data_IF_260194563092
#
_entry.id   IF_260194563092
#
_cell.length_a   1.000
_cell.length_b   1.000
_cell.length_c   1.000
_cell.angle_alpha   90.00
_cell.angle_beta   90.00
_cell.angle_gamma   90.00
#
_symmetry.space_group_name_H-M   'P 1'
#
loop_
_entity.id
_entity.type
_entity.pdbx_description
1 polymer ?
#
# COMPACT_ATOMS: atom_id res chain seq x y z
N UNK A 1 -19.28 12.35 -18.49
CA UNK A 1 -18.00 11.79 -17.96
C UNK A 1 -18.01 12.37 -16.43
N UNK A 2 -17.29 11.75 -15.99
CA UNK A 2 -16.80 12.23 -14.20
C UNK A 2 -15.53 12.80 -14.38
N UNK A 3 -15.43 13.97 -14.59
CA UNK A 3 -14.61 15.07 -14.54
C UNK A 3 -13.51 14.96 -12.90
N UNK A 4 -13.83 14.03 -12.64
CA UNK A 4 -13.11 14.91 -10.98
C UNK A 4 -11.28 14.84 -11.04
N UNK A 5 -10.65 15.74 -10.50
CA UNK A 5 -9.51 16.14 -10.10
C UNK A 5 -8.94 15.31 -8.91
N UNK A 6 -8.19 14.85 -9.05
CA UNK A 6 -7.08 13.76 -7.68
C UNK A 6 -5.70 14.10 -8.17
N UNK A 7 -5.72 14.18 -6.64
CA UNK A 7 -3.93 14.50 -6.78
C UNK A 7 -3.64 12.89 -5.80
N UNK A 8 -2.33 12.32 -6.13
CA UNK A 8 -1.86 11.22 -5.89
C UNK A 8 -0.77 11.44 -5.60
N UNK A 9 -0.46 11.15 -4.37
CA UNK A 9 1.18 10.84 -3.98
C UNK A 9 1.40 9.88 -4.10
N UNK A 10 3.03 9.22 -3.77
CA UNK A 10 3.68 7.87 -4.37
C UNK A 10 2.78 7.22 -5.53
N UNK A 11 2.87 7.89 -6.87
CA UNK A 11 1.93 7.34 -7.72
C UNK A 11 3.02 6.55 -8.36
N UNK A 12 4.30 6.25 -8.38
CA UNK A 12 5.22 5.48 -8.65
C UNK A 12 5.63 4.72 -8.24
N UNK A 13 4.94 4.11 -6.70
CA UNK A 13 5.02 3.44 -5.80
C UNK A 13 3.71 2.32 -6.05
N UNK A 14 3.91 0.92 -6.04
CA UNK A 14 2.52 0.01 -6.33
C UNK A 14 1.58 0.22 -6.39
N UNK A 15 1.21 0.65 -5.09
CA UNK A 15 -0.36 0.78 -5.22
C UNK A 15 -0.42 2.01 -5.86
N UNK A 16 0.41 3.02 -5.91
CA UNK A 16 -0.41 4.28 -6.51
C UNK A 16 -0.14 3.96 -7.88
N UNK A 17 1.06 3.48 -8.20
CA UNK A 17 0.76 2.86 -10.17
C UNK A 17 -0.64 2.50 -10.50
N UNK A 18 -1.04 1.44 -9.56
CA UNK A 18 -2.31 0.98 -10.33
C UNK A 18 -3.18 2.09 -10.01
N UNK A 19 -3.55 2.54 -8.82
CA UNK A 19 -4.91 3.73 -8.89
C UNK A 19 -4.23 4.71 -9.68
N UNK A 20 -3.04 5.27 -10.16
CA UNK A 20 -2.97 6.04 -11.23
C UNK A 20 -3.52 5.92 -12.17
N UNK A 21 -2.84 4.71 -13.04
CA UNK A 21 -3.46 4.44 -14.19
C UNK A 21 -5.31 4.17 -14.32
N UNK A 22 -5.88 3.68 -13.28
CA UNK A 22 -7.52 3.29 -13.10
C UNK A 22 -8.06 4.67 -13.39
N UNK A 23 -7.76 5.15 -12.21
CA UNK A 23 -8.42 6.50 -12.40
C UNK A 23 -7.82 6.92 -13.66
N UNK A 24 -6.78 6.94 -14.92
CA UNK A 24 -6.92 7.81 -16.14
C UNK A 24 -7.79 7.25 -17.05
N UNK A 25 -7.81 5.91 -16.92
CA UNK A 25 -9.05 4.93 -17.61
C UNK A 25 -10.31 5.44 -17.23
N UNK A 26 -10.86 5.50 -16.02
CA UNK A 26 -11.77 6.37 -16.06
C UNK A 26 -12.18 8.07 -16.33
N UNK A 27 -11.11 8.69 -17.00
CA UNK A 27 -11.13 9.52 -17.74
C UNK A 27 -10.45 11.11 -16.34
N UNK A 28 -10.14 10.32 -15.14
CA UNK A 28 -10.06 11.27 -14.03
C UNK A 28 -8.39 12.31 -14.16
N UNK A 29 -8.57 13.28 -14.30
CA UNK A 29 -7.55 14.68 -14.06
C UNK A 29 -6.71 13.97 -13.25
N UNK A 30 -5.37 13.52 -13.42
CA UNK A 30 -4.05 12.83 -11.96
C UNK A 30 -3.40 14.03 -11.87
N UNK A 31 -3.07 14.71 -10.80
CA UNK A 31 -1.83 14.79 -10.72
C UNK A 31 -0.91 14.01 -9.62
N UNK A 32 -0.06 13.53 -10.03
CA UNK A 32 0.75 12.25 -9.25
C UNK A 32 1.96 13.32 -8.97
N UNK A 33 2.23 13.03 -7.96
CA UNK A 33 3.47 13.12 -7.03
C UNK A 33 3.97 12.46 -6.65
N UNK A 34 5.75 12.18 -6.59
CA UNK A 34 6.56 11.26 -6.27
C UNK A 34 7.32 11.89 -5.74
N UNK A 35 8.29 12.22 -4.56
CA UNK A 35 9.92 12.41 -4.65
C UNK A 35 11.08 11.24 -5.42
N UNK A 36 10.11 10.29 -5.99
CA UNK A 36 11.23 9.34 -6.79
C UNK A 36 12.22 8.68 -5.74
N UNK A 37 11.78 7.70 -4.80
CA UNK A 37 12.70 7.38 -3.65
C UNK A 37 13.40 5.72 -4.97
N UNK A 38 13.77 5.07 -3.97
CA UNK A 38 14.84 3.78 -4.47
C UNK A 38 13.79 3.05 -5.14
N UNK A 39 12.66 3.01 -4.38
CA UNK A 39 11.66 1.94 -4.55
C UNK A 39 10.04 2.75 -5.55
N UNK A 40 10.61 3.71 -6.21
CA UNK A 40 9.62 4.21 -7.56
C UNK A 40 9.96 3.58 -8.79
N UNK A 41 9.09 3.57 -9.46
CA UNK A 41 9.10 3.26 -10.86
C UNK A 41 8.64 4.38 -11.85
N UNK A 42 9.93 5.12 -11.96
CA UNK A 42 9.79 6.44 -12.96
C UNK A 42 10.03 5.71 -14.25
N UNK A 43 10.01 4.81 -14.87
CA UNK A 43 9.74 4.25 -16.25
C UNK A 43 7.65 4.11 -16.12
N UNK A 44 7.49 4.40 -15.73
CA UNK A 44 5.99 4.22 -15.47
C UNK A 44 5.53 5.99 -15.91
N UNK A 45 5.91 6.83 -16.01
CA UNK A 45 6.04 8.28 -16.41
C UNK A 45 5.61 8.28 -18.08
N UNK A 46 6.39 6.95 -18.76
CA UNK A 46 6.16 7.26 -20.13
C UNK A 46 5.22 6.63 -20.80
N UNK A 47 4.20 5.77 -19.82
CA UNK A 47 2.91 5.27 -20.08
C UNK A 47 1.76 6.23 -19.57
N UNK A 48 2.01 7.11 -18.09
CA UNK A 48 1.23 8.00 -17.70
C UNK A 48 0.92 9.28 -18.86
N UNK A 49 2.10 9.46 -19.23
CA UNK A 49 2.25 10.52 -20.14
C UNK A 49 1.50 10.51 -21.39
N UNK A 50 0.89 9.12 -21.81
CA UNK A 50 0.16 8.72 -22.67
C UNK A 50 -1.47 9.49 -23.01
N UNK A 51 -1.78 9.76 -21.31
CA UNK A 51 -2.95 10.49 -21.04
C UNK A 51 -2.67 12.35 -20.78
N UNK A 52 -2.95 12.82 -22.06
CA UNK A 52 -3.47 14.15 -21.67
C UNK A 52 -4.08 14.55 -20.43
N UNK A 53 -4.62 14.06 -19.74
CA UNK A 53 -5.09 13.95 -18.34
C UNK A 53 -4.17 13.62 -17.10
N UNK A 54 -2.80 13.67 -17.37
CA UNK A 54 -1.81 13.48 -16.41
C UNK A 54 -0.78 14.35 -16.40
N UNK A 55 -0.58 14.48 -14.89
CA UNK A 55 0.74 15.83 -14.92
C UNK A 55 1.44 15.21 -13.62
N UNK A 56 2.64 15.14 -13.81
CA UNK A 56 3.59 14.84 -12.79
C UNK A 56 5.08 15.84 -11.98
N UNK A 57 5.02 15.92 -10.78
CA UNK A 57 5.55 16.93 -10.37
C UNK A 57 6.17 15.78 -8.76
N UNK A 58 7.91 16.36 -9.05
CA UNK A 58 8.34 15.41 -8.12
C UNK A 58 8.80 16.23 -7.20
N UNK A 59 8.23 15.88 -5.65
CA UNK A 59 8.39 16.60 -4.71
C UNK A 59 7.82 15.65 -3.60
N UNK A 60 8.85 16.12 -2.43
CA UNK A 60 8.13 15.36 -1.27
C UNK A 60 7.19 16.23 -0.32
N UNK A 61 6.23 15.39 -0.24
CA UNK A 61 4.88 15.48 0.57
C UNK A 61 5.23 16.24 2.03
N UNK A 62 6.38 16.28 2.49
CA UNK A 62 6.77 17.36 3.59
C UNK A 62 7.08 18.88 2.82
N UNK A 63 7.09 18.66 2.08
CA UNK A 63 7.56 19.93 0.84
C UNK A 63 6.55 20.67 -0.10
N UNK A 64 5.46 19.55 0.50
CA UNK A 64 4.04 20.76 -0.41
C UNK A 64 4.27 22.25 0.22
N UNK A 65 3.94 22.68 -0.58
CA UNK A 65 3.68 24.50 -0.21
C UNK A 65 2.19 24.80 -0.39
N UNK A 66 1.75 24.32 -1.84
CA UNK A 66 0.51 24.85 -2.06
C UNK A 66 -0.37 23.27 -2.96
N UNK A 67 -1.52 23.67 -3.11
CA UNK A 67 -2.88 22.18 -3.49
C UNK A 67 -2.85 23.01 -5.05
N UNK A 68 -3.82 22.05 -5.71
CA UNK A 68 -4.51 22.85 -6.79
C UNK A 68 -5.58 22.29 -6.56
N UNK A 69 -6.74 23.15 -6.92
CA UNK A 69 -8.14 22.75 -6.68
C UNK A 69 -7.90 21.32 -7.39
N UNK A 70 -8.59 20.60 -6.56
CA UNK A 70 -8.91 18.68 -6.41
C UNK A 70 -10.29 18.35 -5.92
N UNK A 71 -11.12 17.41 -6.27
CA UNK A 71 -11.70 16.92 -5.55
C UNK A 71 -11.22 15.87 -4.48
N UNK A 72 -10.46 14.81 -4.58
CA UNK A 72 -9.37 13.90 -3.31
C UNK A 72 -7.89 14.42 -3.29
N UNK A 73 -7.42 14.55 -2.36
CA UNK A 73 -6.21 14.53 -2.38
C UNK A 73 -5.49 12.93 -1.65
N UNK A 74 -5.04 12.13 -2.65
CA UNK A 74 -5.26 11.14 -1.89
C UNK A 74 -3.28 10.21 -1.66
N UNK A 75 -3.03 10.65 -0.48
CA UNK A 75 -2.32 10.17 -0.06
C UNK A 75 -1.76 8.31 -0.36
N UNK A 76 -0.87 8.07 -0.90
CA UNK A 76 -0.37 6.87 -1.14
C UNK A 76 0.89 7.14 -0.93
N UNK A 77 1.71 8.08 -0.37
CA UNK A 77 3.18 8.27 -0.18
C UNK A 77 3.47 7.25 0.85
N UNK A 78 4.59 6.70 1.15
CA UNK A 78 4.80 6.23 2.90
C UNK A 78 6.35 5.38 2.30
N UNK A 79 6.67 6.01 3.84
CA UNK A 79 7.56 4.38 4.34
C UNK A 79 7.09 3.31 4.93
N UNK A 80 7.54 1.73 4.15
CA UNK A 80 6.58 0.90 4.07
C UNK A 80 7.69 -0.74 5.05
N UNK A 81 8.95 -0.26 4.41
CA UNK A 81 9.69 -1.68 4.95
C UNK A 81 9.74 -1.50 6.25
N UNK A 82 9.45 -2.81 7.30
CA UNK A 82 9.35 -3.18 8.24
C UNK A 82 10.80 -3.05 8.67
N UNK A 83 11.69 -4.14 8.30
CA UNK A 83 12.75 -4.17 8.88
C UNK A 83 13.60 -2.89 8.62
N UNK A 84 13.83 -1.79 7.86
CA UNK A 84 14.48 -0.68 7.56
C UNK A 84 13.66 0.03 8.74
N UNK A 85 12.35 -0.24 9.28
CA UNK A 85 11.99 0.93 10.15
C UNK A 85 12.49 0.87 11.70
N UNK A 86 12.49 -0.89 12.32
CA UNK A 86 13.43 -1.32 12.63
C UNK A 86 15.02 -0.76 13.21
N UNK A 87 15.45 -0.96 11.91
CA UNK A 87 17.43 -0.76 11.97
C UNK A 87 17.14 1.17 12.03
N UNK A 88 16.27 1.99 11.51
CA UNK A 88 16.43 3.17 11.10
C UNK A 88 14.76 3.77 11.11
N UNK A 89 14.47 4.65 12.22
CA UNK A 89 13.05 5.03 12.11
C UNK A 89 12.92 6.25 11.30
N UNK A 90 14.21 7.39 11.47
CA UNK A 90 14.02 8.44 11.05
C UNK A 90 13.08 9.05 9.75
N UNK A 91 13.63 8.27 8.28
CA UNK A 91 12.58 8.55 7.32
C UNK A 91 11.42 8.31 7.51
N UNK A 92 10.93 6.66 8.12
CA UNK A 92 9.43 6.39 8.41
C UNK A 92 8.99 8.05 9.19
N UNK A 93 9.48 8.21 10.12
CA UNK A 93 8.86 9.89 10.96
C UNK A 93 8.45 10.61 10.43
N UNK A 94 9.69 10.88 9.54
CA UNK A 94 9.57 11.90 8.27
C UNK A 94 8.52 11.73 7.47
N UNK A 95 8.32 10.88 7.04
CA UNK A 95 7.54 10.57 5.59
C UNK A 95 6.31 9.97 5.77
N UNK A 96 6.19 9.18 6.83
CA UNK A 96 4.58 8.89 7.34
C UNK A 96 3.78 9.43 8.37
N UNK A 97 4.74 10.52 9.33
CA UNK A 97 3.97 11.52 10.26
C UNK A 97 4.52 12.92 9.43
N UNK A 98 5.61 13.76 9.46
CA UNK A 98 5.84 14.86 9.29
C UNK A 98 5.13 15.42 7.75
N UNK A 99 5.28 14.33 6.51
CA UNK A 99 4.56 14.56 5.67
C UNK A 99 2.91 14.82 5.19
N UNK A 100 2.54 13.81 6.46
CA UNK A 100 0.62 13.37 6.69
C UNK A 100 0.60 14.77 7.40
N UNK A 101 1.25 15.36 8.18
CA UNK A 101 0.83 16.96 9.20
C UNK A 101 0.88 18.00 8.18
N UNK A 102 2.29 17.54 7.95
CA UNK A 102 2.42 19.01 5.96
C UNK A 102 0.97 18.85 5.31
N UNK A 103 0.53 17.98 4.83
CA UNK A 103 -1.04 17.63 4.45
C UNK A 103 -2.16 18.08 5.17
N UNK A 104 -1.91 18.08 6.29
CA UNK A 104 -2.82 18.56 7.43
C UNK A 104 -3.05 20.11 7.38
N UNK A 105 -1.95 20.65 7.69
CA UNK A 105 -1.56 22.34 7.67
C UNK A 105 -1.98 23.06 6.30
N UNK A 106 -1.39 22.22 5.52
CA UNK A 106 -1.78 22.79 4.04
C UNK A 106 -3.61 23.09 3.70
N UNK A 107 -4.22 21.56 4.06
CA UNK A 107 -5.53 21.19 4.10
C UNK A 107 -6.52 22.19 5.18
N UNK A 108 -6.03 22.63 6.41
CA UNK A 108 -6.20 23.80 7.47
C UNK A 108 -6.07 25.10 6.83
N UNK A 109 -5.18 25.40 6.28
CA UNK A 109 -4.60 26.67 6.03
C UNK A 109 -5.42 27.20 4.82
N UNK A 110 -6.22 26.41 3.85
CA UNK A 110 -6.90 26.38 2.55
C UNK A 110 -8.64 26.88 3.25
N UNK A 111 -8.80 25.29 4.38
CA UNK A 111 -10.25 25.75 4.99
C UNK A 111 -10.36 27.62 5.31
N UNK A 112 -9.23 27.78 6.29
CA UNK A 112 -9.51 29.33 6.77
C UNK A 112 -9.46 30.29 5.31
N UNK A 113 -8.52 30.34 4.46
CA UNK A 113 -8.78 31.26 3.48
C UNK A 113 -9.97 31.09 2.76
N UNK A 114 -11.00 30.37 2.93
CA UNK A 114 -12.51 30.11 2.83
C UNK A 114 -11.99 29.45 0.70
N UNK A 115 -10.87 28.79 0.53
CA UNK A 115 -10.25 27.93 -0.90
C UNK A 115 -11.25 26.69 -0.89
N UNK A 116 -11.56 25.90 -1.82
CA UNK A 116 -11.60 24.92 -1.91
C UNK A 116 -10.62 23.31 -1.42
N UNK A 117 -11.26 23.07 -0.43
CA UNK A 117 -10.83 22.01 -0.11
C UNK A 117 -11.10 20.42 -0.24
N UNK A 118 -10.06 19.68 -0.99
CA UNK A 118 -10.13 18.47 -1.25
C UNK A 118 -10.45 17.58 0.26
N UNK A 119 -11.33 16.19 -0.58
CA UNK A 119 -11.52 15.02 0.94
C UNK A 119 -9.93 14.34 0.61
N UNK A 120 -9.32 14.57 1.90
CA UNK A 120 -8.23 13.51 1.95
C UNK A 120 -8.58 12.16 2.32
N UNK A 121 -7.61 11.09 1.19
CA UNK A 121 -8.06 10.24 1.41
C UNK A 121 -6.51 9.53 1.79
N UNK A 122 -7.00 8.91 2.86
CA UNK A 122 -5.29 8.44 3.46
C UNK A 122 -4.99 6.93 3.28
N UNK A 123 -3.96 6.78 3.19
CA UNK A 123 -3.74 5.02 3.03
C UNK A 123 -2.74 4.98 4.36
N UNK A 124 -3.55 4.07 5.22
CA UNK A 124 -3.16 3.42 6.57
C UNK A 124 -2.71 2.03 5.72
N UNK A 125 -2.56 1.25 6.75
CA UNK A 125 -2.24 -0.30 6.52
C UNK A 125 -2.88 -1.36 8.12
N UNK A 126 -3.19 -2.54 8.10
CA UNK A 126 -3.81 -3.38 8.66
C UNK A 126 -2.57 -3.24 9.79
N UNK A 127 -1.67 -3.39 9.46
CA UNK A 127 -0.57 -3.17 10.87
C UNK A 127 -0.98 -2.39 12.19
N UNK A 128 -1.87 -1.34 12.02
CA UNK A 128 -2.10 -0.51 12.94
C UNK A 128 -3.35 -0.95 14.18
N UNK A 129 -3.77 -2.09 14.00
CA UNK A 129 -4.06 -2.99 14.39
C UNK A 129 -3.43 -3.74 15.72
N UNK A 130 -2.59 -3.82 15.39
CA UNK A 130 -1.70 -5.19 15.63
C UNK A 130 -2.38 -6.26 15.45
N UNK A 131 -1.24 -7.57 15.53
CA UNK A 131 -1.60 -9.38 15.20
C UNK A 131 -3.24 -9.39 16.05
N UNK A 132 -3.33 -10.73 15.13
CA UNK A 132 -4.95 -10.92 16.16
C UNK A 132 -4.71 -12.24 15.38
N UNK A 133 -5.08 -13.42 16.61
CA UNK A 133 -4.72 -14.97 16.70
C UNK A 133 -5.97 -15.33 16.03
N UNK A 134 -7.08 -15.04 16.29
CA UNK A 134 -8.55 -15.21 16.06
C UNK A 134 -9.70 -14.02 15.23
N UNK A 135 -10.15 -14.55 14.85
CA UNK A 135 -11.36 -13.08 14.25
C UNK A 135 -10.56 -12.19 13.08
N UNK A 136 -11.47 -11.28 13.28
CA UNK A 136 -10.90 -10.12 12.30
C UNK A 136 -11.09 -8.83 12.74
N UNK A 137 -10.36 -7.81 12.19
CA UNK A 137 -10.43 -6.47 12.90
C UNK A 137 -11.28 -5.44 11.88
N UNK A 138 -12.27 -4.98 12.76
CA UNK A 138 -13.17 -4.09 12.33
C UNK A 138 -12.96 -2.59 12.55
N UNK A 139 -13.23 -1.95 11.96
CA UNK A 139 -12.53 -0.36 11.62
C UNK A 139 -12.86 0.78 12.53
N UNK A 140 -13.42 0.01 13.42
CA UNK A 140 -13.83 1.02 15.31
C UNK A 140 -12.95 0.21 16.38
N UNK A 141 -11.80 -1.02 16.00
CA UNK A 141 -10.61 -1.62 16.84
C UNK A 141 -10.10 -0.51 17.73
N UNK A 142 -9.35 -0.93 18.24
CA UNK A 142 -8.04 0.16 19.23
C UNK A 142 -6.83 -0.36 18.28
N UNK A 143 -6.38 0.76 17.88
CA UNK A 143 -4.69 1.26 17.05
C UNK A 143 -3.87 0.09 18.00
N UNK A 144 -3.01 -1.14 17.98
CA UNK A 144 -1.89 -1.40 18.64
C UNK A 144 -1.01 -1.77 17.90
N UNK A 145 -0.25 -0.94 17.46
CA UNK A 145 0.59 -1.16 16.41
C UNK A 145 2.07 -1.59 17.22
N UNK A 146 2.54 -2.85 16.36
CA UNK A 146 3.75 -3.34 17.10
C UNK A 146 5.27 -3.09 16.72
N UNK A 147 5.16 -2.54 15.64
CA UNK A 147 6.49 -1.80 14.99
C UNK A 147 6.84 -0.70 14.68
N UNK A 148 7.79 0.25 14.18
CA UNK A 148 7.91 1.44 14.18
C UNK A 148 7.07 2.11 13.06
N UNK A 149 7.35 1.20 11.74
CA UNK A 149 6.60 1.55 10.79
C UNK A 149 4.96 1.54 11.18
N UNK A 150 4.59 0.56 11.71
CA UNK A 150 3.03 0.79 11.67
C UNK A 150 2.71 1.49 12.83
N UNK A 151 3.35 1.94 13.60
CA UNK A 151 3.55 2.94 14.91
C UNK A 151 3.07 4.52 13.77
N UNK A 152 4.10 4.61 13.19
CA UNK A 152 4.22 5.92 12.32
C UNK A 152 2.64 5.97 11.79
N UNK A 153 1.87 4.73 10.61
CA UNK A 153 1.17 4.89 10.20
C UNK A 153 -0.12 4.88 11.17
N UNK A 154 -0.58 4.42 12.18
CA UNK A 154 -1.47 4.70 13.81
C UNK A 154 -0.76 6.34 13.62
N UNK A 155 -0.01 6.62 13.90
CA UNK A 155 0.01 8.22 14.72
C UNK A 155 -0.33 8.72 13.39
N UNK A 156 -0.41 8.45 12.00
CA UNK A 156 -0.95 9.77 11.12
C UNK A 156 -2.35 9.77 10.90
N UNK A 157 -3.00 7.95 11.00
CA UNK A 157 -4.74 8.15 11.73
C UNK A 157 -4.79 8.93 12.45
N UNK A 158 -4.21 9.03 13.59
CA UNK A 158 -4.34 9.67 14.80
C UNK A 158 -4.59 11.04 14.86
N UNK A 159 -3.62 11.89 13.72
CA UNK A 159 -3.24 13.07 13.24
C UNK A 159 -4.62 13.69 12.48
N UNK A 160 -4.95 12.68 11.19
CA UNK A 160 -6.14 13.30 10.35
C UNK A 160 -7.48 13.21 11.11
N UNK A 161 -8.07 11.89 12.33
CA UNK A 161 -8.79 12.13 13.09
C UNK A 161 -9.19 13.62 14.00
N UNK A 162 -8.07 13.88 14.31
CA UNK A 162 -7.76 15.22 15.11
C UNK A 162 -8.09 16.49 14.46
N UNK A 163 -7.27 16.37 13.61
CA UNK A 163 -7.56 17.59 12.36
C UNK A 163 -9.40 18.19 11.98
N UNK A 164 -9.81 16.41 11.24
CA UNK A 164 -10.73 16.47 10.96
C UNK A 164 -12.05 17.01 11.56
N UNK A 165 -11.95 16.29 13.09
CA UNK A 165 -12.74 17.02 14.03
C UNK A 165 -12.36 18.55 14.27
N UNK A 166 -11.28 18.69 14.39
CA UNK A 166 -11.23 20.31 14.73
C UNK A 166 -11.10 21.24 13.82
N UNK A 167 -10.66 20.69 12.91
CA UNK A 167 -10.74 21.91 11.53
C UNK A 167 -11.96 21.69 10.69
N UNK A 168 -12.89 20.86 10.20
CA UNK A 168 -14.10 20.23 9.92
C UNK A 168 -13.29 19.57 8.21
N UNK A 169 -12.30 19.30 8.14
CA UNK A 169 -11.55 18.95 7.38
C UNK A 169 -12.57 17.27 6.70
N UNK A 170 -12.48 16.92 5.58
CA UNK A 170 -13.13 15.64 4.92
C UNK A 170 -12.32 14.82 4.91
N UNK A 171 -12.67 13.56 5.49
CA UNK A 171 -11.62 12.28 5.18
C UNK A 171 -12.25 11.33 4.62
N UNK A 172 -11.05 10.31 4.35
CA UNK A 172 -10.99 9.10 3.93
C UNK A 172 -10.18 8.13 4.62
N UNK A 173 -10.23 7.12 5.87
CA UNK A 173 -8.76 6.37 6.08
C UNK A 173 -9.19 5.29 5.36
N UNK A 174 -7.76 4.54 4.58
CA UNK A 174 -7.89 2.85 4.20
C UNK A 174 -6.79 2.17 5.04
N UNK A 175 -7.26 1.05 5.31
CA UNK A 175 -6.83 0.16 6.22
C UNK A 175 -6.42 -1.36 4.86
N UNK A 176 -5.37 -1.24 3.88
CA UNK A 176 -5.66 -2.59 3.07
C UNK A 176 -4.54 -3.41 4.00
N UNK A 177 -4.88 -5.00 3.73
CA UNK A 177 -4.13 -5.52 4.07
C UNK A 177 -2.66 -6.07 3.24
N UNK A 178 -1.96 -6.67 2.68
CA UNK A 178 -0.95 -7.10 2.13
C UNK A 178 -1.25 -6.53 0.89
N UNK A 179 -0.41 -5.82 0.00
CA UNK A 179 -0.79 -5.68 -0.99
C UNK A 179 0.62 -6.31 -2.11
N UNK A 180 0.08 -6.84 -3.42
CA UNK A 180 0.98 -7.90 -4.19
C UNK A 180 0.61 -7.62 -5.70
N UNK A 181 1.49 -7.07 -6.54
CA UNK A 181 1.39 -7.05 -7.94
C UNK A 181 2.77 -7.09 -8.77
N UNK A 182 2.56 -6.58 -10.05
CA UNK A 182 3.40 -6.39 -10.91
C UNK A 182 4.27 -4.98 -10.40
N UNK A 183 5.43 -5.05 -10.54
CA UNK A 183 5.84 -3.67 -10.01
C UNK A 183 6.49 -3.30 -8.15
N UNK A 184 6.28 -4.32 -7.66
CA UNK A 184 6.61 -4.33 -6.23
C UNK A 184 8.30 -4.61 -6.31
N UNK A 185 8.66 -3.28 -5.15
CA UNK A 185 10.19 -3.55 -4.62
C UNK A 185 10.49 -4.32 -4.33
N UNK A 186 11.85 -5.33 -4.39
CA UNK A 186 12.58 -6.43 -4.16
C UNK A 186 12.79 -6.64 -2.96
N UNK A 187 12.64 -5.52 -2.01
CA UNK A 187 12.78 -5.68 -0.63
C UNK A 187 11.40 -6.58 -0.16
N UNK A 188 10.35 -6.69 -0.77
CA UNK A 188 9.21 -7.35 -0.03
C UNK A 188 9.15 -8.80 -0.72
N UNK A 189 8.49 -9.74 -0.11
CA UNK A 189 8.53 -11.10 -0.29
C UNK A 189 8.54 -12.19 -1.50
N UNK A 190 7.64 -11.65 -2.11
CA UNK A 190 7.11 -12.07 -3.69
C UNK A 190 8.62 -11.70 -4.54
N UNK A 191 9.27 -10.44 -5.23
CA UNK A 191 10.08 -10.51 -5.93
C UNK A 191 11.29 -10.49 -5.04
N UNK A 192 11.17 -9.97 -4.08
CA UNK A 192 12.65 -10.93 -2.92
C UNK A 192 12.50 -12.48 -3.85
N UNK A 193 12.06 -13.18 -3.62
CA UNK A 193 12.07 -15.21 -3.26
C UNK A 193 12.38 -14.71 -4.89
N UNK A 194 11.73 -14.56 -6.29
CA UNK A 194 12.40 -14.08 -7.34
C UNK A 194 14.11 -13.96 -7.30
N UNK A 195 14.19 -12.95 -6.69
CA UNK A 195 14.95 -12.34 -7.08
C UNK A 195 16.53 -13.67 -6.53
N UNK A 196 16.15 -14.54 -5.53
CA UNK A 196 16.87 -14.98 -4.38
C UNK A 196 17.30 -16.20 -5.42
N UNK A 197 15.98 -16.75 -5.89
CA UNK A 197 15.78 -17.93 -6.94
C UNK A 197 16.92 -17.66 -8.36
N UNK A 198 17.06 -16.16 -8.74
CA UNK A 198 17.87 -15.92 -10.09
C UNK A 198 18.81 -15.88 -9.70
N UNK A 199 19.31 -15.46 -8.36
CA UNK A 199 20.57 -14.93 -8.08
C UNK A 199 21.13 -16.29 -7.23
N UNK A 200 21.04 -17.45 -7.63
CA UNK A 200 20.75 -19.00 -6.25
C UNK A 200 21.33 -18.83 -4.88
N UNK A 201 20.45 -18.08 -4.24
CA UNK A 201 20.58 -17.43 -2.85
C UNK A 201 19.70 -18.36 -2.46
N UNK A 202 19.54 -18.22 -0.96
CA UNK A 202 18.52 -18.75 -0.15
C UNK A 202 17.71 -17.66 0.28
N UNK A 203 16.28 -18.16 0.55
CA UNK A 203 15.27 -16.81 0.41
C UNK A 203 15.11 -16.63 1.98
N UNK A 204 15.22 -15.14 2.62
CA UNK A 204 14.95 -15.49 3.97
C UNK A 204 13.80 -15.45 4.50
N UNK A 205 13.73 -16.13 5.29
CA UNK A 205 12.25 -16.12 6.00
C UNK A 205 12.46 -16.06 7.37
N UNK A 206 11.76 -15.28 8.14
CA UNK A 206 11.51 -14.77 9.22
C UNK A 206 10.72 -15.59 10.19
N UNK A 207 11.03 -16.28 11.37
CA UNK A 207 10.64 -17.13 11.93
C UNK A 207 10.25 -18.39 11.38
N UNK A 208 10.87 -18.86 10.68
CA UNK A 208 10.97 -20.60 10.21
C UNK A 208 9.68 -20.32 8.42
N UNK A 209 8.82 -19.00 8.20
CA UNK A 209 7.80 -18.85 7.45
C UNK A 209 6.24 -18.89 7.91
N UNK A 210 6.34 -19.02 9.10
CA UNK A 210 4.88 -19.64 9.95
C UNK A 210 3.97 -18.30 10.18
N UNK A 211 4.50 -16.61 9.89
CA UNK A 211 3.69 -15.85 9.99
C UNK A 211 2.54 -15.81 8.48
N UNK A 212 1.24 -15.45 9.20
CA UNK A 212 -0.01 -15.60 7.86
C UNK A 212 0.18 -14.09 7.57
N UNK A 213 -0.29 -13.91 6.41
CA UNK A 213 -0.37 -12.63 5.32
C UNK A 213 -1.92 -12.99 4.82
N UNK A 214 -2.63 -11.93 5.08
CA UNK A 214 -3.61 -11.35 4.36
C UNK A 214 -3.24 -10.91 2.56
N UNK A 215 -3.54 -11.57 1.50
CA UNK A 215 -2.68 -11.24 0.07
C UNK A 215 -3.88 -10.32 -0.15
N UNK A 216 -3.60 -9.02 -0.91
CA UNK A 216 -4.66 -8.33 -1.77
C UNK A 216 -4.01 -7.75 -3.16
N UNK A 217 -4.60 -8.19 -4.14
CA UNK A 217 -3.63 -7.38 -5.59
C UNK A 217 -3.94 -5.72 -5.55
N UNK A 218 -2.77 -5.29 -5.94
CA UNK A 218 -3.21 -3.67 -5.71
C UNK A 218 -4.06 -3.50 -6.94
N UNK A 219 -4.29 -4.25 -8.15
CA UNK A 219 -5.66 -3.46 -8.81
C UNK A 219 -6.81 -3.58 -8.17
N UNK A 220 -7.22 -4.35 -7.16
CA UNK A 220 -8.41 -4.82 -6.40
C UNK A 220 -8.54 -3.54 -5.33
N UNK A 221 -7.44 -3.13 -4.31
CA UNK A 221 -7.19 -2.24 -3.25
C UNK A 221 -7.24 -0.89 -4.27
N UNK A 222 -7.04 -0.77 -5.57
CA UNK A 222 -7.08 0.49 -6.46
C UNK A 222 -8.92 0.47 -6.72
N UNK A 223 -9.74 -0.54 -7.13
CA UNK A 223 -10.65 -0.93 -7.73
C UNK A 223 -12.06 -0.11 -6.19
N UNK A 224 -11.27 -0.74 -4.77
CA UNK A 224 -11.90 -0.46 -3.59
C UNK A 224 -11.75 1.29 -3.21
N UNK A 225 -11.13 1.86 -3.37
CA UNK A 225 -10.64 3.45 -3.50
C UNK A 225 -11.64 4.05 -4.71
N UNK A 226 -11.77 3.34 -5.73
CA UNK A 226 -12.88 4.35 -6.68
C UNK A 226 -13.76 3.70 -6.18
N UNK A 227 -14.54 2.52 -5.35
CA UNK A 227 -15.48 2.53 -5.12
C UNK A 227 -16.33 3.66 -4.23
N UNK A 228 -15.07 4.11 -2.78
CA UNK A 228 -14.98 5.01 -2.13
C UNK A 228 -15.51 5.96 -2.25
N UNK A 229 -14.71 6.64 -3.71
CA UNK A 229 -14.66 7.92 -4.67
C UNK A 229 -15.64 8.17 -4.87
N UNK A 230 -16.75 6.83 -5.45
CA UNK A 230 -17.70 7.20 -6.31
C UNK A 230 -19.13 7.08 -5.58
N UNK A 231 -19.13 6.49 -4.46
CA UNK A 231 -19.90 6.34 -3.04
C UNK A 231 -20.22 7.55 -2.46
N UNK A 232 -19.35 8.73 -2.77
CA UNK A 232 -19.39 9.87 -2.05
C UNK A 232 -19.59 10.44 -0.69
N UNK A 233 -19.02 9.00 0.21
CA UNK A 233 -19.02 9.03 1.44
C UNK A 233 -17.53 9.86 1.82
N UNK A 234 -17.73 10.08 2.99
CA UNK A 234 -16.99 11.25 3.90
C UNK A 234 -17.04 10.71 5.26
N UNK A 235 -15.72 11.57 5.88
CA UNK A 235 -15.49 11.08 7.23
C UNK A 235 -16.08 9.78 7.54
N UNK A 236 -14.93 8.68 7.02
CA UNK A 236 -15.44 7.31 7.41
C UNK A 236 -14.22 6.40 7.30
N UNK A 237 -13.54 5.60 7.70
CA UNK A 237 -12.31 4.42 7.52
C UNK A 237 -12.72 3.18 7.13
N UNK A 238 -12.41 2.73 6.21
CA UNK A 238 -12.31 1.39 5.39
C UNK A 238 -11.50 0.35 5.69
N UNK A 239 -11.74 -0.81 5.91
CA UNK A 239 -10.75 -1.58 5.60
C UNK A 239 -10.91 -2.54 4.12
N UNK A 240 -9.74 -2.58 3.76
CA UNK A 240 -9.22 -3.20 2.30
C UNK A 240 -8.94 -4.61 2.29
N UNK A 241 -9.85 -5.93 2.55
CA UNK A 241 -9.29 -7.57 2.45
C UNK A 241 -9.08 -7.97 1.53
N UNK A 242 -8.45 -9.15 1.04
CA UNK A 242 -8.66 -9.96 -0.30
C UNK A 242 -9.25 -11.07 0.40
N UNK A 243 -9.19 -11.26 1.13
CA UNK A 243 -10.26 -13.12 2.24
C UNK A 243 -9.23 -14.04 1.84
N UNK A 244 -8.02 -13.84 0.91
CA UNK A 244 -6.79 -14.63 0.85
C UNK A 244 -5.95 -14.85 1.94
N UNK A 245 -5.93 -15.59 2.38
CA UNK A 245 -4.91 -16.30 3.88
C UNK A 245 -3.92 -17.02 3.67
N UNK A 246 -2.67 -16.78 4.03
CA UNK A 246 -1.80 -18.08 3.83
C UNK A 246 0.05 -17.77 4.49
N UNK A 247 0.43 -18.71 4.82
CA UNK A 247 1.93 -18.44 5.54
C UNK A 247 2.54 -18.08 4.42
N UNK A 248 3.50 -17.52 5.07
CA UNK A 248 5.29 -16.97 4.37
C UNK A 248 5.63 -18.41 3.80
N UNK A 249 5.64 -19.29 4.33
CA UNK A 249 6.23 -20.64 3.36
C UNK A 249 5.68 -20.99 2.43
N UNK A 250 3.90 -21.23 2.53
CA UNK A 250 3.58 -21.72 1.60
C UNK A 250 2.86 -20.83 0.32
N UNK A 251 3.65 -19.25 0.87
CA UNK A 251 3.41 -18.63 -0.70
C UNK A 251 5.19 -18.56 -1.11
N UNK A 252 6.27 -18.96 -0.55
CA UNK A 252 7.25 -18.79 -1.31
C UNK A 252 7.40 -20.51 -2.11
N UNK A 253 6.81 -21.62 -1.30
CA UNK A 253 6.35 -22.45 -1.81
C UNK A 253 5.78 -22.60 -3.62
N UNK A 254 4.92 -21.70 -3.34
CA UNK A 254 4.31 -21.36 -5.03
C UNK A 254 5.20 -20.56 -5.51
N UNK A 255 5.86 -19.95 -5.05
CA UNK A 255 6.81 -19.09 -5.93
C UNK A 255 7.76 -19.78 -6.55
N UNK A 256 8.38 -21.00 -6.17
CA UNK A 256 9.24 -21.95 -6.01
C UNK A 256 8.50 -22.76 -7.16
N UNK A 257 7.35 -23.27 -6.81
CA UNK A 257 6.36 -24.03 -7.98
C UNK A 257 6.64 -23.20 -9.15
N UNK A 258 6.04 -21.97 -9.19
CA UNK A 258 5.78 -21.51 -10.65
C UNK A 258 7.46 -21.27 -11.40
N UNK A 259 8.01 -20.66 -10.41
CA UNK A 259 9.81 -20.88 -11.23
C UNK A 259 10.42 -21.65 -11.51
N UNK A 260 10.37 -22.64 -11.34
CA UNK A 260 10.50 -23.90 -11.68
C UNK A 260 9.96 -25.01 -12.41
N UNK A 261 8.64 -24.81 -12.38
CA UNK A 261 7.47 -25.55 -12.86
C UNK A 261 7.11 -26.85 -11.91
N UNK A 262 7.83 -26.87 -11.06
CA UNK A 262 7.21 -28.30 -9.90
C UNK A 262 8.18 -27.27 -8.62
N UNK A 263 7.86 -28.42 -7.42
CA UNK A 263 8.41 -28.27 -6.00
C UNK A 263 9.52 -29.11 -6.18
N UNK A 264 10.64 -28.96 -5.67
CA UNK A 264 11.59 -30.24 -5.57
C UNK A 264 11.17 -30.48 -3.98
N UNK A 265 11.32 -32.24 -4.32
CA UNK A 265 11.46 -32.70 -2.78
C UNK A 265 12.64 -31.54 -1.49
N UNK A 266 13.56 -31.44 -1.80
CA UNK A 266 14.90 -30.59 -0.97
C UNK A 266 14.49 -29.15 -1.14
N UNK A 267 13.33 -28.95 -1.55
CA UNK A 267 13.35 -26.82 -1.90
C UNK A 267 13.31 -26.30 0.00
N UNK A 268 13.40 -27.15 0.77
CA UNK A 268 13.73 -26.20 2.43
C UNK A 268 15.08 -25.75 2.27
N UNK A 269 15.90 -26.89 2.31
CA UNK A 269 17.66 -26.92 2.41
C UNK A 269 18.14 -26.09 1.52
N UNK A 270 17.53 -26.49 0.33
CA UNK A 270 18.11 -25.94 -1.37
C UNK A 270 17.94 -24.41 -1.47
N UNK A 271 16.76 -23.99 -1.08
CA UNK A 271 16.23 -22.57 -1.12
C UNK A 271 16.08 -21.58 -0.77
N UNK A 272 15.44 -22.01 0.92
CA UNK A 272 15.18 -21.44 2.06
C UNK A 272 16.77 -21.32 3.51
N UNK A 273 16.47 -20.23 3.75
CA UNK A 273 16.99 -19.29 5.17
C UNK A 273 16.09 -19.38 5.50
N UNK A 274 16.24 -20.44 7.12
CA UNK A 274 15.28 -20.22 8.29
C UNK A 274 15.35 -20.04 9.70
N UNK A 275 16.88 -19.87 9.63
CA UNK A 275 17.46 -19.43 10.60
C UNK A 275 17.20 -17.40 11.54
N UNK A 276 16.30 -16.60 10.61
CA UNK A 276 16.52 -15.80 10.42
C UNK A 276 15.00 -15.49 11.40
N UNK A 277 15.39 -14.95 12.65
CA UNK A 277 13.85 -13.94 13.47
C UNK A 277 13.97 -12.71 13.38
N UNK A 278 12.83 -12.35 13.45
CA UNK A 278 12.73 -10.84 13.39
C UNK A 278 11.75 -10.48 14.70
N UNK A 279 12.71 -9.40 15.72
CA UNK A 279 12.06 -9.06 16.51
C UNK A 279 10.79 -8.10 16.37
N UNK A 280 9.56 -8.54 17.70
CA UNK A 280 8.22 -8.05 17.38
C UNK A 280 7.16 -8.33 15.96
N UNK A 281 7.51 -9.67 15.43
CA UNK A 281 7.12 -10.40 14.28
C UNK A 281 5.96 -10.75 14.90
N UNK A 282 4.95 -10.01 14.43
CA UNK A 282 3.70 -10.29 14.23
C UNK A 282 2.77 -11.85 13.87
N UNK A 283 2.47 -12.67 13.88
CA UNK A 283 2.00 -13.93 13.88
C UNK A 283 0.99 -13.51 12.76
N UNK A 284 0.04 -12.90 12.92
CA UNK A 284 -1.24 -13.01 11.21
C UNK A 284 -1.70 -11.46 11.91
N UNK A 285 -2.16 -10.87 10.53
CA UNK A 285 -3.43 -9.97 10.15
C UNK A 285 -4.79 -10.50 9.21
N UNK A 286 -5.73 -9.81 9.93
CA UNK A 286 -6.90 -10.17 9.53
C UNK A 286 -7.78 -8.60 9.53
N UNK A 287 -8.61 -8.78 8.44
CA UNK A 287 -9.17 -7.53 8.81
C UNK A 287 -10.82 -8.27 8.08
N UNK A 288 -11.92 -7.55 8.65
CA UNK A 288 -13.40 -7.24 8.03
C UNK A 288 -13.21 -6.14 7.45
N UNK A 289 -13.90 -6.33 6.35
CA UNK A 289 -14.00 -5.68 5.22
C UNK A 289 -15.53 -5.73 4.48
N UNK A 290 -16.04 -6.00 5.53
CA UNK A 290 -17.94 -5.89 5.03
C UNK A 290 -18.34 -4.60 4.80
N UNK A 291 -17.90 -3.93 5.22
CA UNK A 291 -18.24 -2.13 4.91
C UNK A 291 -17.86 -1.57 3.55
N UNK A 292 -16.66 -1.89 3.29
CA UNK A 292 -16.38 -1.72 1.80
C UNK A 292 -17.05 -2.78 1.22
N UNK A 293 -17.18 -3.50 1.14
CA UNK A 293 -18.30 -5.07 0.52
C UNK A 293 -19.93 -4.46 0.57
N UNK A 294 -20.54 -3.85 0.99
CA UNK A 294 -21.84 -2.87 0.96
C UNK A 294 -21.22 -2.06 0.18
N UNK A 295 -20.75 -1.33 -0.02
CA UNK A 295 -20.64 -0.59 -1.71
C UNK A 295 -20.25 -0.90 -3.04
N UNK A 296 -20.67 -2.69 -2.71
CA UNK A 296 -20.74 -2.99 -4.40
C UNK A 296 -19.34 -3.50 -4.54
N UNK A 297 -17.72 -3.63 -3.37
CA UNK A 297 -16.81 -3.73 -3.83
C UNK A 297 -16.49 -5.29 -4.13
N UNK A 298 -15.68 -6.24 -4.52
CA UNK A 298 -15.43 -7.51 -4.14
C UNK A 298 -14.04 -7.73 -4.95
N UNK A 299 -13.09 -8.52 -4.32
CA UNK A 299 -11.51 -8.43 -5.04
C UNK A 299 -11.79 -9.71 -6.20
N UNK A 300 -11.50 -9.12 -6.89
CA UNK A 300 -11.71 -10.10 -8.83
C UNK A 300 -10.66 -10.76 -8.69
N UNK A 301 -9.28 -10.62 -8.39
CA UNK A 301 -7.69 -10.64 -9.07
C UNK A 301 -7.93 -12.40 -8.03
N UNK A 302 -7.28 -13.41 -8.70
CA UNK A 302 -7.39 -14.83 -7.43
C UNK A 302 -5.67 -14.65 -7.39
N UNK A 303 -5.19 -14.95 -6.31
CA UNK A 303 -3.76 -15.31 -5.89
C UNK A 303 -3.07 -15.85 -6.70
N UNK A 304 -4.01 -17.53 -7.02
CA UNK A 304 -2.89 -18.73 -7.03
C UNK A 304 -3.13 -18.52 -8.87
N UNK A 305 -4.18 -17.58 -9.56
CA UNK A 305 -3.74 -17.24 -10.80
C UNK A 305 -2.66 -16.36 -11.39
N UNK A 306 -2.56 -15.20 -10.58
CA UNK A 306 -1.74 -14.21 -10.47
C UNK A 306 -0.65 -14.09 -10.66
N UNK A 307 -0.05 -15.30 -9.54
CA UNK A 307 1.56 -15.13 -8.97
C UNK A 307 2.22 -16.19 -10.00
N UNK A 308 1.50 -16.56 -11.27
CA UNK A 308 2.22 -17.22 -11.88
C UNK A 308 2.85 -16.07 -12.74
N UNK A 309 1.97 -15.10 -13.43
CA UNK A 309 2.21 -13.53 -14.13
C UNK A 309 3.21 -13.12 -13.58
N UNK A 310 3.20 -12.49 -12.38
CA UNK A 310 4.13 -11.92 -10.93
C UNK A 310 5.35 -12.85 -11.63
N UNK A 311 5.78 -14.09 -11.07
CA UNK A 311 7.21 -14.65 -10.96
C UNK A 311 7.26 -14.71 -12.33
N UNK A 312 6.73 -14.89 -13.67
CA UNK A 312 7.21 -15.03 -14.64
C UNK A 312 7.84 -13.67 -15.28
N UNK A 313 7.33 -12.77 -14.74
CA UNK A 313 8.19 -10.59 -14.96
C UNK A 313 8.89 -10.92 -14.00
N UNK A 314 8.65 -11.01 -12.66
CA UNK A 314 9.84 -11.44 -12.31
C UNK A 314 11.42 -11.76 -12.60
N UNK A 315 10.92 -12.60 -13.06
CA UNK A 315 12.13 -13.94 -13.72
C UNK A 315 13.01 -13.41 -14.94
N UNK A 316 12.59 -12.37 -15.49
CA UNK A 316 12.44 -12.16 -17.14
C UNK A 316 13.21 -10.27 -16.95
N UNK A 317 12.53 -10.19 -15.44
CA UNK A 317 12.68 -8.35 -15.61
C UNK A 317 13.11 -7.98 -14.19
N UNK A 318 14.61 -7.75 -14.02
CA UNK A 318 15.14 -7.41 -12.96
C UNK A 318 14.75 -5.69 -12.72
N UNK A 319 13.53 -5.34 -11.73
CA UNK A 319 13.33 -4.05 -10.93
C UNK A 319 14.60 -3.74 -9.90
N UNK A 320 16.04 -3.47 -10.28
CA UNK A 320 16.42 -2.69 -8.98
C UNK A 320 17.60 -1.82 -9.19
#
# INVERSE_FOLDING_TARGET
>A
MNNKIVYITGCLGLIGSYLTRLCLEKGYYVIGIDKITYAARPDLLDEFYKYERFKFKEKDICDLDRLVDCDYFINVAAETHVDNSIRKSDDFVKSNINGVYNILELLKTYKREGLIVPTLLHFSTDEVYGDISEGEHIETDILKPSNPYSATKAAADQLILAWARTYKINYIIVRPTNNYGIGQYVEKLIPKSCKCLTLDRKIPLHNQGSPFRNWLHAKDTANGVIKIIESGVKNEIFNIAGGFEQSNISTVEKIITEYFGNLPSNYQSKFLDLSICREGQDVRYALNDNKLRSLGWKPICNFNEEIKDIVAFYKNNFIW
#
